data_IF_256372595320
#
_entry.id   IF_256372595320
#
_cell.length_a   1.000
_cell.length_b   1.000
_cell.length_c   1.000
_cell.angle_alpha   90.00
_cell.angle_beta   90.00
_cell.angle_gamma   90.00
#
_symmetry.space_group_name_H-M   'P 1'
#
loop_
_entity.id
_entity.type
_entity.pdbx_description
1 polymer ?
#
# COMPACT_ATOMS: atom_id res chain seq x y z
N UNK A 1 16.27 1.87 66.55
CA UNK A 1 17.15 1.16 66.26
C UNK A 1 16.89 0.57 64.83
N UNK A 2 17.85 0.78 64.01
CA UNK A 2 18.09 0.21 62.54
C UNK A 2 17.24 0.98 61.21
N UNK A 3 17.97 1.37 60.48
CA UNK A 3 17.73 0.90 58.81
C UNK A 3 16.73 0.03 58.23
N UNK A 4 15.76 0.37 56.74
CA UNK A 4 16.90 0.48 55.54
C UNK A 4 15.23 1.04 54.93
N UNK A 5 16.08 1.66 53.60
CA UNK A 5 15.43 2.06 52.48
C UNK A 5 14.41 2.01 50.89
N UNK A 6 13.76 2.44 51.01
CA UNK A 6 13.65 2.59 49.79
C UNK A 6 13.83 1.79 48.26
N UNK A 7 12.65 2.22 47.74
CA UNK A 7 12.76 1.99 45.97
C UNK A 7 12.24 0.71 45.53
N UNK A 8 11.09 0.76 45.23
CA UNK A 8 10.25 0.23 44.20
C UNK A 8 9.44 1.30 43.27
N UNK A 9 10.08 2.02 42.61
CA UNK A 9 9.31 2.83 41.39
C UNK A 9 10.02 2.55 39.76
N UNK A 10 8.77 1.49 39.05
CA UNK A 10 9.22 1.29 37.45
C UNK A 10 8.32 1.17 36.72
N UNK A 11 6.93 1.48 36.65
CA UNK A 11 6.14 0.78 36.01
C UNK A 11 5.42 2.13 35.13
N UNK A 12 6.13 2.25 34.53
CA UNK A 12 5.25 3.07 33.39
C UNK A 12 6.79 3.56 32.43
N UNK A 13 6.93 1.77 31.47
CA UNK A 13 7.11 2.48 30.53
C UNK A 13 7.18 0.96 28.88
N UNK A 14 5.41 1.22 28.88
CA UNK A 14 5.56 0.17 28.05
C UNK A 14 4.02 1.19 26.90
N UNK A 15 4.24 2.47 26.95
CA UNK A 15 3.30 2.64 26.04
C UNK A 15 3.54 3.81 25.61
N UNK A 16 4.20 3.79 24.16
CA UNK A 16 4.31 5.01 23.26
C UNK A 16 5.43 4.12 22.20
N UNK A 17 5.06 3.76 21.38
CA UNK A 17 5.85 2.68 20.32
C UNK A 17 4.86 2.64 19.22
N UNK A 18 3.79 3.53 19.06
CA UNK A 18 2.46 4.00 17.95
C UNK A 18 1.88 4.91 17.64
N UNK A 19 3.31 6.15 17.13
CA UNK A 19 2.87 6.59 16.10
C UNK A 19 4.07 7.67 15.36
N UNK A 20 4.54 6.75 14.89
CA UNK A 20 5.25 7.73 13.41
C UNK A 20 4.65 7.35 11.92
N UNK A 21 3.39 7.66 12.18
CA UNK A 21 2.36 7.92 10.51
C UNK A 21 3.31 9.09 9.99
N UNK A 22 4.81 8.56 9.25
CA UNK A 22 5.38 9.75 8.46
C UNK A 22 3.83 10.21 7.74
N UNK A 23 2.79 11.56 7.68
CA UNK A 23 2.21 12.20 7.86
C UNK A 23 2.54 13.02 6.04
N UNK A 24 2.55 12.87 5.46
CA UNK A 24 3.31 13.35 3.73
C UNK A 24 1.85 13.89 3.42
N UNK A 25 1.76 15.40 4.13
CA UNK A 25 1.30 16.20 3.15
C UNK A 25 1.10 17.35 4.27
N UNK A 26 1.50 18.69 4.04
CA UNK A 26 1.29 20.37 4.16
C UNK A 26 2.55 20.79 5.79
N UNK A 27 3.90 20.30 5.32
CA UNK A 27 4.47 21.12 5.60
C UNK A 27 4.97 22.60 5.06
N UNK A 28 4.04 23.79 4.76
CA UNK A 28 4.41 24.93 4.10
C UNK A 28 3.94 25.60 5.33
N UNK A 29 5.28 26.51 5.54
CA UNK A 29 5.55 27.65 5.48
C UNK A 29 6.77 28.36 6.81
N UNK A 30 7.43 27.83 7.25
CA UNK A 30 8.70 27.97 8.03
C UNK A 30 9.99 27.15 7.80
N UNK A 31 10.07 26.78 6.52
CA UNK A 31 11.82 26.69 6.35
C UNK A 31 11.29 26.99 4.42
N UNK A 32 12.28 27.97 4.23
CA UNK A 32 12.60 28.60 2.97
C UNK A 32 13.89 27.48 2.24
N UNK A 33 13.92 27.46 0.98
CA UNK A 33 15.26 26.83 0.83
C UNK A 33 16.39 27.36 1.08
N UNK A 34 16.62 28.93 1.83
CA UNK A 34 17.88 29.37 2.23
C UNK A 34 17.93 28.88 3.73
N UNK A 35 16.75 28.77 4.47
CA UNK A 35 16.86 28.78 5.74
C UNK A 35 17.45 27.05 6.06
N UNK A 36 16.94 26.00 5.17
CA UNK A 36 17.14 24.41 5.09
C UNK A 36 18.76 24.75 4.70
N UNK A 37 19.72 25.30 3.83
CA UNK A 37 20.92 25.45 3.98
C UNK A 37 21.18 26.47 4.82
N UNK A 38 20.84 27.13 5.58
CA UNK A 38 21.46 27.83 6.96
C UNK A 38 21.58 27.15 8.08
N UNK A 39 20.69 26.04 8.28
CA UNK A 39 20.22 25.33 9.26
C UNK A 39 21.61 23.91 9.15
N UNK A 40 21.73 23.31 8.16
CA UNK A 40 22.65 22.42 7.27
C UNK A 40 23.93 23.10 7.65
N UNK A 41 24.71 24.10 6.98
CA UNK A 41 25.81 25.15 7.31
C UNK A 41 25.79 25.65 9.01
N UNK A 42 24.99 25.42 9.83
CA UNK A 42 25.37 25.87 11.11
C UNK A 42 25.72 24.35 11.94
N UNK A 43 24.87 23.19 11.73
CA UNK A 43 24.84 21.96 12.30
C UNK A 43 26.14 21.43 11.92
N UNK A 44 27.02 22.00 10.76
CA UNK A 44 28.21 21.36 10.45
C UNK A 44 29.16 21.77 10.91
N UNK A 45 29.19 23.63 11.25
CA UNK A 45 30.13 24.25 12.41
C UNK A 45 29.96 24.01 13.31
N UNK A 46 28.50 23.65 13.99
CA UNK A 46 28.46 23.28 15.57
C UNK A 46 29.24 21.95 15.74
N UNK A 47 29.23 20.74 14.69
CA UNK A 47 29.98 19.22 14.56
C UNK A 47 30.60 19.54 14.81
N UNK A 48 31.81 20.00 13.94
CA UNK A 48 33.29 20.92 13.77
C UNK A 48 34.04 21.57 14.99
N UNK A 49 32.37 22.55 15.70
CA UNK A 49 33.34 23.03 16.78
C UNK A 49 33.69 21.76 17.96
N UNK A 50 32.27 21.08 17.91
CA UNK A 50 32.67 20.10 18.88
C UNK A 50 33.79 18.94 18.58
N UNK A 51 33.76 18.28 17.51
CA UNK A 51 34.88 17.64 17.22
C UNK A 51 36.28 18.43 17.96
N UNK A 52 36.30 19.37 17.33
CA UNK A 52 37.77 20.35 17.94
C UNK A 52 37.64 20.10 19.66
N UNK A 53 36.73 20.92 20.23
CA UNK A 53 36.24 20.47 21.90
C UNK A 53 37.28 19.33 21.90
N UNK A 54 36.33 18.39 21.75
CA UNK A 54 36.25 16.96 22.14
C UNK A 54 37.87 16.69 21.54
N UNK A 55 38.45 16.57 20.84
CA UNK A 55 40.21 16.52 20.42
C UNK A 55 40.75 17.53 21.40
N UNK A 56 40.61 18.90 21.58
CA UNK A 56 41.15 19.57 22.56
C UNK A 56 41.12 18.78 23.83
N UNK A 57 39.90 18.41 24.35
CA UNK A 57 39.45 17.48 26.06
C UNK A 57 40.62 16.78 25.61
N UNK A 58 40.60 15.66 24.59
CA UNK A 58 41.20 14.31 24.33
C UNK A 58 43.16 14.79 24.78
N UNK A 59 43.48 15.80 24.26
CA UNK A 59 44.96 16.32 24.59
C UNK A 59 45.09 16.76 25.75
N UNK A 60 44.64 17.38 25.93
CA UNK A 60 44.52 18.26 27.45
C UNK A 60 44.29 16.80 28.37
N UNK A 61 43.54 15.82 28.59
CA UNK A 61 43.38 14.61 29.49
C UNK A 61 45.06 13.99 28.95
N UNK A 62 45.19 13.82 28.07
CA UNK A 62 46.25 12.75 27.76
C UNK A 62 48.03 13.69 28.22
N UNK A 63 47.83 15.55 28.70
CA UNK A 63 48.95 15.45 28.73
C UNK A 63 48.74 15.64 30.04
N UNK A 64 47.38 16.40 31.31
CA UNK A 64 46.88 15.81 32.20
C UNK A 64 47.67 14.44 33.10
N UNK A 65 47.59 13.54 32.14
CA UNK A 65 47.42 12.05 32.73
C UNK A 65 49.17 11.62 32.40
N UNK A 66 49.91 12.40 31.88
CA UNK A 66 51.27 12.38 31.78
C UNK A 66 52.07 13.17 32.91
N UNK A 67 51.55 14.70 33.21
CA UNK A 67 52.21 15.52 34.39
C UNK A 67 51.68 15.35 35.43
N UNK A 68 50.15 14.80 35.81
CA UNK A 68 49.83 14.45 36.76
C UNK A 68 49.50 13.11 36.76
N UNK A 69 49.41 11.61 37.18
CA UNK A 69 49.49 10.66 37.07
C UNK A 69 48.15 10.16 37.86
N UNK A 70 48.01 10.93 39.17
CA UNK A 70 47.30 11.12 40.11
C UNK A 70 45.70 11.16 39.90
N UNK A 71 45.74 12.34 39.12
CA UNK A 71 44.86 13.56 39.22
C UNK A 71 44.08 12.84 37.63
N UNK A 72 44.24 12.06 37.04
CA UNK A 72 43.55 11.42 35.52
C UNK A 72 42.18 11.17 35.78
N UNK A 73 41.04 11.93 35.92
CA UNK A 73 39.74 11.74 35.21
C UNK A 73 39.63 10.56 34.79
N UNK A 74 38.86 9.59 34.84
CA UNK A 74 38.44 8.35 34.70
C UNK A 74 37.43 8.68 33.50
N UNK A 75 37.72 8.25 32.53
CA UNK A 75 37.20 8.04 31.25
C UNK A 75 35.27 7.91 31.45
N UNK A 76 34.43 8.57 30.45
CA UNK A 76 33.55 8.26 31.03
C UNK A 76 32.33 6.67 30.99
N UNK A 77 33.21 6.19 30.12
CA UNK A 77 33.46 4.46 30.33
C UNK A 77 34.12 4.03 31.22
N UNK A 78 35.04 4.49 31.89
CA UNK A 78 35.80 4.26 32.78
C UNK A 78 35.07 3.98 34.61
N UNK A 79 34.51 5.30 34.26
CA UNK A 79 33.46 5.79 35.62
C UNK A 79 32.30 5.06 35.91
N UNK A 80 31.55 4.70 34.41
CA UNK A 80 30.22 4.48 34.88
C UNK A 80 29.81 3.75 33.48
N UNK A 81 30.52 2.91 32.87
CA UNK A 81 30.12 2.06 31.98
C UNK A 81 30.88 0.53 32.19
N UNK A 82 32.20 0.40 32.54
CA UNK A 82 33.00 -0.80 33.13
C UNK A 82 32.31 -1.04 34.14
N UNK A 83 32.15 -0.38 35.63
CA UNK A 83 31.88 -1.41 36.75
C UNK A 83 30.49 -2.42 36.73
N UNK A 84 29.46 -1.59 35.75
CA UNK A 84 28.45 -2.24 35.47
C UNK A 84 28.04 -3.17 34.49
N UNK A 85 29.04 -3.25 33.61
CA UNK A 85 29.53 -4.09 32.64
C UNK A 85 29.83 -5.41 32.99
N UNK A 86 31.59 -4.87 34.02
CA UNK A 86 32.14 -6.25 34.48
C UNK A 86 31.39 -6.59 35.68
N UNK A 87 30.16 -6.28 35.96
CA UNK A 87 29.01 -7.06 36.98
C UNK A 87 27.85 -7.79 36.44
N UNK A 88 28.21 -7.86 34.64
CA UNK A 88 27.27 -8.59 34.47
C UNK A 88 27.70 -10.28 33.72
N UNK A 89 26.72 -10.88 34.22
CA UNK A 89 27.46 -12.40 33.52
C UNK A 89 27.71 -12.40 32.03
N UNK A 90 28.88 -12.67 31.40
CA UNK A 90 28.88 -12.15 29.81
C UNK A 90 28.07 -13.49 29.20
N UNK A 91 27.93 -15.00 29.74
CA UNK A 91 26.51 -15.19 29.31
C UNK A 91 24.85 -14.96 29.21
N UNK A 92 24.94 -14.08 30.44
CA UNK A 92 23.61 -13.13 30.47
C UNK A 92 23.66 -12.70 29.27
N UNK A 93 24.75 -11.72 29.36
CA UNK A 93 24.60 -10.55 28.56
C UNK A 93 24.29 -11.31 26.96
N UNK A 94 25.29 -12.27 26.13
CA UNK A 94 25.14 -12.86 25.20
C UNK A 94 24.06 -13.03 24.64
N UNK A 95 23.49 -14.29 25.54
CA UNK A 95 21.60 -14.54 25.73
C UNK A 95 20.52 -13.59 24.94
N UNK A 96 21.00 -12.59 26.23
CA UNK A 96 19.91 -11.35 25.88
C UNK A 96 20.25 -10.62 24.75
N UNK A 97 21.70 -10.05 23.92
CA UNK A 97 21.66 -9.65 23.06
C UNK A 97 21.31 -10.36 21.91
N UNK A 98 21.55 -11.41 21.91
CA UNK A 98 21.21 -12.74 21.18
C UNK A 98 19.80 -13.16 21.08
N UNK A 99 18.65 -12.53 22.32
CA UNK A 99 17.36 -13.11 21.93
C UNK A 99 16.89 -11.59 21.43
N UNK A 100 17.00 -10.09 22.20
CA UNK A 100 16.53 -9.13 21.35
C UNK A 100 16.89 -9.41 19.91
N UNK A 101 18.16 -9.79 19.34
CA UNK A 101 18.48 -9.04 18.23
C UNK A 101 17.45 -10.71 17.24
N UNK A 102 17.56 -11.94 18.01
CA UNK A 102 16.16 -12.83 17.28
C UNK A 102 15.16 -12.22 17.32
N UNK A 103 14.11 -11.97 18.12
CA UNK A 103 13.46 -11.15 18.03
C UNK A 103 12.98 -9.92 17.23
N UNK A 104 13.73 -8.70 17.11
CA UNK A 104 14.13 -7.28 15.97
C UNK A 104 14.08 -8.08 15.03
N UNK A 105 14.86 -9.12 14.16
CA UNK A 105 15.12 -9.95 12.77
C UNK A 105 14.10 -10.53 12.54
N UNK A 106 13.35 -11.22 13.64
CA UNK A 106 12.01 -12.21 13.41
C UNK A 106 11.17 -11.29 12.81
N UNK A 107 10.96 -9.97 14.28
CA UNK A 107 9.72 -9.50 13.78
C UNK A 107 9.76 -8.36 12.56
N UNK A 108 11.10 -8.40 11.94
CA UNK A 108 11.29 -7.13 10.89
C UNK A 108 11.17 -8.55 9.65
N UNK A 109 11.26 -9.45 9.63
CA UNK A 109 11.69 -10.46 8.28
C UNK A 109 10.19 -11.18 8.62
N UNK A 110 9.45 -11.28 9.68
CA UNK A 110 7.81 -11.26 9.84
C UNK A 110 6.81 -10.38 9.17
N UNK A 111 7.20 -9.50 9.37
CA UNK A 111 6.58 -7.79 8.72
C UNK A 111 6.67 -7.67 7.40
N UNK A 112 8.00 -7.59 6.87
CA UNK A 112 8.59 -7.90 5.46
C UNK A 112 7.21 -8.57 4.95
N UNK A 113 7.78 -10.09 4.99
CA UNK A 113 6.68 -11.06 4.65
C UNK A 113 5.46 -11.10 4.41
N UNK A 114 4.91 -9.96 5.22
CA UNK A 114 3.51 -10.13 4.98
C UNK A 114 3.08 -9.04 4.08
N UNK A 115 3.84 -7.50 4.49
CA UNK A 115 3.59 -6.81 3.24
C UNK A 115 4.26 -6.90 2.19
N UNK A 116 5.25 -7.08 1.75
CA UNK A 116 6.11 -6.92 1.10
C UNK A 116 6.05 -8.05 -0.42
N UNK A 117 6.32 -9.29 0.11
CA UNK A 117 6.38 -10.45 -0.50
C UNK A 117 4.83 -11.25 -1.10
N UNK A 118 4.84 -11.42 -2.04
CA UNK A 118 3.50 -11.55 -2.68
C UNK A 118 2.50 -10.39 -3.17
N UNK A 119 2.51 -9.02 -2.60
CA UNK A 119 1.87 -7.88 -2.75
C UNK A 119 2.01 -6.94 -3.98
N UNK A 120 1.04 -7.14 -4.88
CA UNK A 120 1.32 -6.33 -5.87
C UNK A 120 0.50 -4.83 -6.14
N UNK A 121 0.41 -3.95 -4.95
CA UNK A 121 -0.03 -2.94 -4.78
C UNK A 121 1.03 -1.99 -5.36
N UNK A 122 0.46 -1.02 -6.46
CA UNK A 122 1.38 -0.11 -7.38
C UNK A 122 1.73 -0.70 -8.98
N UNK A 123 1.42 -2.13 -8.80
CA UNK A 123 1.53 -2.86 -10.16
C UNK A 123 1.11 -2.51 -11.00
N UNK A 124 1.84 -1.49 -12.32
CA UNK A 124 1.32 -0.84 -13.79
C UNK A 124 2.22 -0.92 -14.58
N UNK A 125 1.67 -2.43 -15.41
CA UNK A 125 2.62 -2.83 -16.08
C UNK A 125 2.38 -1.96 -17.70
N UNK A 126 3.03 -1.62 -18.62
CA UNK A 126 2.57 -0.71 -19.79
C UNK A 126 1.73 -2.10 -20.68
N UNK A 127 0.92 -1.56 -21.20
CA UNK A 127 -0.57 -1.76 -21.75
C UNK A 127 0.47 -1.85 -23.60
N UNK A 128 -0.19 -3.05 -24.30
CA UNK A 128 -0.27 -2.77 -26.16
C UNK A 128 -0.34 -1.56 -26.43
N UNK A 129 -1.83 -0.90 -25.99
CA UNK A 129 -2.02 0.00 -26.35
C UNK A 129 -2.51 1.07 -24.75
N UNK A 130 -2.20 2.71 -24.90
CA UNK A 130 -1.76 3.43 -23.81
C UNK A 130 -3.39 3.80 -23.27
N UNK A 131 -4.49 3.16 -23.18
CA UNK A 131 -5.65 3.47 -23.19
C UNK A 131 -6.00 4.00 -21.12
N UNK A 132 -6.36 5.39 -21.77
CA UNK A 132 -6.38 6.27 -20.70
C UNK A 132 -7.82 6.14 -20.27
N UNK A 133 -8.06 5.42 -18.68
CA UNK A 133 -9.51 5.49 -18.10
C UNK A 133 -10.00 7.10 -17.46
N UNK A 134 -9.22 7.98 -17.39
CA UNK A 134 -9.41 9.18 -17.09
C UNK A 134 -9.84 10.40 -17.94
N UNK A 135 -9.83 9.77 -19.46
CA UNK A 135 -10.46 10.57 -20.87
C UNK A 135 -11.92 9.70 -20.69
N UNK A 136 -11.60 8.39 -20.48
CA UNK A 136 -13.13 7.61 -21.10
C UNK A 136 -14.07 7.87 -19.86
N UNK A 137 -13.65 7.61 -18.64
CA UNK A 137 -14.68 7.30 -17.48
C UNK A 137 -14.37 8.63 -16.66
N UNK A 138 -13.30 9.38 -16.54
CA UNK A 138 -13.26 10.39 -15.69
C UNK A 138 -13.49 11.85 -16.54
N UNK A 139 -13.38 12.24 -18.12
CA UNK A 139 -13.82 13.39 -18.69
C UNK A 139 -14.82 13.57 -19.10
N UNK A 140 -15.10 12.70 -19.73
CA UNK A 140 -16.66 12.07 -20.54
C UNK A 140 -17.77 11.27 -19.73
N UNK A 141 -17.39 10.59 -18.56
CA UNK A 141 -17.99 10.46 -17.71
C UNK A 141 -18.68 8.97 -17.91
N UNK A 142 -18.18 8.14 -19.02
CA UNK A 142 -18.64 6.81 -19.52
C UNK A 142 -18.91 6.04 -18.50
N UNK A 143 -20.06 5.05 -18.25
CA UNK A 143 -19.93 3.96 -16.95
C UNK A 143 -19.12 2.90 -17.51
N UNK A 144 -18.96 2.33 -16.10
CA UNK A 144 -17.47 0.98 -16.14
C UNK A 144 -18.80 0.05 -16.91
N UNK A 145 -20.07 -0.34 -16.64
CA UNK A 145 -20.55 -1.35 -17.27
C UNK A 145 -20.58 -1.29 -18.83
N UNK A 146 -20.44 -0.15 -19.89
CA UNK A 146 -20.52 -0.40 -21.08
C UNK A 146 -19.32 -1.15 -21.81
N UNK A 147 -18.24 -0.61 -21.34
CA UNK A 147 -16.78 -1.63 -21.41
C UNK A 147 -17.09 -3.12 -20.57
N UNK A 148 -17.32 -3.38 -19.33
CA UNK A 148 -17.54 -4.00 -18.77
C UNK A 148 -18.30 -4.96 -18.31
N UNK A 149 -19.09 -5.30 -19.36
CA UNK A 149 -20.36 -5.48 -19.37
C UNK A 149 -21.17 -6.67 -18.55
N UNK A 150 -19.69 -7.60 -18.61
CA UNK A 150 -20.35 -9.04 -17.55
C UNK A 150 -20.22 -8.76 -16.06
N UNK A 151 -19.76 -7.69 -15.39
CA UNK A 151 -19.40 -7.61 -14.22
C UNK A 151 -20.63 -7.80 -13.40
N UNK A 152 -22.10 -7.64 -13.91
CA UNK A 152 -22.77 -7.89 -13.10
C UNK A 152 -23.62 -9.16 -13.12
N UNK A 153 -23.08 -10.33 -14.39
CA UNK A 153 -23.35 -11.34 -14.95
C UNK A 153 -22.41 -12.37 -14.82
N UNK A 154 -21.26 -12.79 -14.22
CA UNK A 154 -20.20 -13.62 -14.38
C UNK A 154 -19.44 -13.16 -13.44
N UNK A 155 -18.71 -14.05 -13.22
CA UNK A 155 -17.32 -14.50 -12.21
C UNK A 155 -16.53 -13.53 -12.78
N UNK A 156 -16.54 -13.34 -14.04
CA UNK A 156 -14.91 -12.14 -14.37
C UNK A 156 -16.03 -10.87 -15.06
N UNK A 157 -15.23 -10.01 -14.39
CA UNK A 157 -15.41 -8.80 -15.37
C UNK A 157 -14.54 -8.83 -16.68
N UNK A 158 -15.07 -9.00 -17.52
CA UNK A 158 -14.39 -8.97 -19.11
C UNK A 158 -13.87 -8.22 -19.47
N UNK A 159 -12.35 -7.99 -20.18
CA UNK A 159 -11.95 -6.90 -20.85
C UNK A 159 -12.51 -6.44 -22.29
N UNK A 160 -13.03 -5.21 -22.40
CA UNK A 160 -14.07 -5.64 -24.03
C UNK A 160 -13.25 -6.05 -24.80
N UNK A 161 -14.19 -6.61 -25.99
CA UNK A 161 -14.01 -6.87 -27.43
C UNK A 161 -13.65 -5.31 -27.85
N UNK A 162 -12.58 -5.28 -29.28
CA UNK A 162 -12.23 -4.50 -30.42
C UNK A 162 -13.67 -3.92 -30.65
N UNK A 163 -14.55 -4.60 -31.05
CA UNK A 163 -15.74 -4.13 -31.50
C UNK A 163 -16.82 -2.78 -30.33
N UNK A 164 -15.83 -2.57 -29.19
CA UNK A 164 -16.52 -2.25 -28.31
C UNK A 164 -15.90 -0.66 -28.22
N UNK A 165 -14.65 -0.62 -28.95
CA UNK A 165 -13.58 0.51 -29.11
C UNK A 165 -14.58 1.52 -30.55
N UNK A 166 -14.79 0.29 -31.53
CA UNK A 166 -15.01 0.89 -32.98
C UNK A 166 -16.64 1.66 -32.80
N UNK A 167 -17.43 1.40 -31.58
CA UNK A 167 -18.60 1.88 -31.36
C UNK A 167 -18.53 3.38 -31.67
N UNK A 168 -17.51 3.88 -31.35
CA UNK A 168 -16.99 5.12 -31.11
C UNK A 168 -15.79 5.58 -31.95
N UNK A 169 -14.63 5.26 -32.27
CA UNK A 169 -13.78 5.24 -32.53
C UNK A 169 -13.65 5.33 -34.03
N UNK A 170 -14.51 4.55 -35.13
CA UNK A 170 -15.10 5.35 -36.35
C UNK A 170 -15.23 6.65 -36.78
N UNK A 171 -15.36 7.30 -35.78
CA UNK A 171 -15.55 8.49 -35.90
C UNK A 171 -14.92 9.67 -34.88
N UNK A 172 -14.39 8.74 -33.64
CA UNK A 172 -13.65 10.00 -32.55
C UNK A 172 -12.00 8.74 -32.64
N UNK A 173 -11.22 10.03 -33.74
CA UNK A 173 -9.84 9.43 -33.83
C UNK A 173 -8.45 10.23 -33.41
N UNK A 174 -9.26 11.14 -32.61
CA UNK A 174 -8.56 12.34 -31.67
C UNK A 174 -7.16 12.92 -31.82
N UNK A 175 -8.04 13.06 -33.47
CA UNK A 175 -6.93 13.53 -34.49
C UNK A 175 -6.70 15.08 -34.25
N UNK A 176 -7.08 16.28 -33.80
CA UNK A 176 -6.96 17.62 -33.41
C UNK A 176 -5.44 17.67 -32.56
N UNK A 177 -5.43 16.39 -31.62
CA UNK A 177 -3.47 16.31 -30.75
C UNK A 177 -2.64 15.62 -31.70
N UNK A 178 -2.82 15.46 -33.03
CA UNK A 178 -2.21 15.23 -34.03
C UNK A 178 -2.45 15.37 -35.20
N UNK A 179 -2.22 16.63 -35.22
CA UNK A 179 -2.25 17.62 -37.11
C UNK A 179 -3.34 16.76 -37.96
N UNK A 180 -4.43 16.66 -37.48
CA UNK A 180 -5.56 15.90 -38.51
C UNK A 180 -5.25 14.34 -38.34
N UNK A 181 -3.77 13.52 -38.18
CA UNK A 181 -3.99 12.55 -38.09
C UNK A 181 -4.52 11.72 -36.91
N UNK A 182 -4.84 10.50 -37.55
CA UNK A 182 -5.51 9.80 -36.23
C UNK A 182 -4.66 9.63 -35.33
N UNK A 183 -5.38 9.02 -33.59
CA UNK A 183 -3.53 8.99 -32.68
C UNK A 183 -2.76 7.29 -32.90
N UNK A 184 -2.03 7.72 -32.70
CA UNK A 184 -1.06 6.27 -32.40
C UNK A 184 -1.83 5.37 -32.08
N UNK A 185 -2.40 5.22 -30.72
CA UNK A 185 -3.45 4.52 -30.38
C UNK A 185 -4.52 3.74 -30.27
N UNK A 186 -5.25 4.72 -31.67
CA UNK A 186 -6.08 4.56 -32.17
C UNK A 186 -5.56 3.58 -33.29
N UNK A 187 -4.69 3.51 -34.12
CA UNK A 187 -4.18 3.17 -34.99
C UNK A 187 -3.96 1.69 -34.81
N UNK A 188 -3.45 1.43 -33.75
CA UNK A 188 -3.21 0.40 -33.21
C UNK A 188 -4.48 -0.64 -33.27
N UNK A 189 -5.64 0.17 -32.49
CA UNK A 189 -6.98 -0.80 -32.63
C UNK A 189 -7.21 -0.76 -34.23
N UNK A 190 -7.18 0.12 -35.20
CA UNK A 190 -7.32 0.03 -36.77
C UNK A 190 -6.65 -1.34 -37.23
N UNK A 191 -5.34 -1.33 -36.64
CA UNK A 191 -4.40 -2.80 -37.54
C UNK A 191 -4.80 -3.45 -37.18
N UNK A 192 -5.17 -3.63 -35.66
CA UNK A 192 -5.86 -5.15 -35.09
C UNK A 192 -7.06 -5.47 -35.10
N UNK A 193 -7.81 -4.97 -36.37
CA UNK A 193 -9.21 -5.23 -37.13
C UNK A 193 -9.33 -5.12 -38.08
N UNK A 194 -8.06 -4.39 -38.60
CA UNK A 194 -8.48 -4.04 -40.28
C UNK A 194 -9.04 -3.39 -40.51
N UNK A 195 -9.58 -1.95 -39.58
CA UNK A 195 -10.04 -0.92 -39.89
C UNK A 195 -9.28 0.04 -41.15
N UNK A 196 -9.59 0.60 -42.01
CA UNK A 196 -9.07 1.98 -42.67
C UNK A 196 -9.96 3.39 -42.27
N UNK A 197 -8.87 3.94 -41.50
CA UNK A 197 -9.64 4.76 -40.66
C UNK A 197 -9.79 6.39 -41.94
N UNK A 198 -8.97 6.06 -43.18
CA UNK A 198 -9.48 7.38 -43.83
C UNK A 198 -10.42 6.79 -45.23
N UNK A 199 -10.80 6.04 -45.63
CA UNK A 199 -12.25 5.24 -46.16
C UNK A 199 -13.00 4.57 -45.63
N UNK A 200 -13.08 4.77 -44.15
CA UNK A 200 -13.89 4.64 -42.98
C UNK A 200 -14.73 2.76 -43.15
N UNK A 201 -14.00 2.08 -43.78
CA UNK A 201 -14.21 0.56 -44.48
C UNK A 201 -13.00 -0.35 -43.70
N UNK A 202 -13.94 -1.30 -43.38
CA UNK A 202 -13.11 -2.75 -42.71
C UNK A 202 -13.04 -3.15 -44.82
N UNK A 203 -11.11 -3.89 -43.98
CA UNK A 203 -10.29 -4.35 -45.31
C UNK A 203 -10.84 -5.90 -45.02
N UNK A 204 -11.15 -6.12 -46.53
CA UNK A 204 -11.65 -7.18 -46.93
C UNK A 204 -10.49 -8.47 -46.54
N UNK A 205 -10.90 -9.48 -45.99
CA UNK A 205 -9.69 -10.74 -45.87
C UNK A 205 -9.04 -10.24 -44.94
N UNK A 206 -8.98 -9.47 -43.99
CA UNK A 206 -7.65 -9.02 -43.30
C UNK A 206 -7.82 -9.88 -41.68
N UNK A 207 -6.97 -10.91 -42.19
CA UNK A 207 -6.69 -11.32 -40.78
C UNK A 207 -6.18 -10.20 -39.37
N UNK A 208 -7.31 -10.67 -38.62
CA UNK A 208 -7.49 -9.73 -37.01
C UNK A 208 -6.43 -10.24 -35.92
N UNK A 209 -6.25 -9.54 -35.20
CA UNK A 209 -4.97 -10.12 -34.49
C UNK A 209 -5.59 -9.42 -33.21
N UNK A 210 -5.88 -10.51 -31.80
CA UNK A 210 -6.24 -9.83 -30.62
C UNK A 210 -5.23 -8.54 -30.00
N UNK A 211 -5.34 -7.82 -29.49
CA UNK A 211 -4.35 -7.21 -28.50
C UNK A 211 -4.42 -7.89 -27.33
N UNK A 212 -3.17 -8.25 -27.42
CA UNK A 212 -2.27 -9.22 -25.74
C UNK A 212 -2.40 -8.37 -24.53
N UNK A 213 -3.73 -8.05 -24.15
CA UNK A 213 -3.42 -7.07 -22.41
C UNK A 213 -3.00 -7.67 -21.41
N UNK A 214 -2.41 -6.57 -21.05
CA UNK A 214 -1.35 -7.40 -19.37
C UNK A 214 -2.33 -7.57 -18.35
N UNK A 215 -2.80 -8.53 -17.99
CA UNK A 215 -3.38 -8.52 -16.57
C UNK A 215 -3.09 -7.87 -15.83
N UNK A 216 -3.33 -6.94 -14.91
CA UNK A 216 -2.92 -6.14 -13.58
C UNK A 216 -3.18 -6.51 -12.25
N UNK A 217 -4.58 -6.99 -12.08
CA UNK A 217 -5.64 -7.93 -11.04
C UNK A 217 -5.50 -9.04 -11.43
N UNK A 218 -4.55 -10.17 -10.75
CA UNK A 218 -4.66 -11.22 -10.47
C UNK A 218 -4.48 -12.19 -9.14
N UNK A 219 -6.07 -12.88 -9.13
CA UNK A 219 -5.67 -14.35 -7.50
C UNK A 219 -5.51 -14.87 -7.93
N UNK A 220 -4.85 -16.27 -7.16
CA UNK A 220 -4.70 -17.43 -7.42
C UNK A 220 -5.47 -18.31 -7.78
N UNK A 221 -4.98 -19.35 -8.90
CA UNK A 221 -6.40 -19.67 -9.63
C UNK A 221 -7.39 -20.83 -8.15
N UNK A 222 -6.52 -21.31 -7.02
CA UNK A 222 -7.13 -21.94 -5.85
C UNK A 222 -8.28 -20.87 -5.28
N UNK A 223 -8.04 -19.36 -5.47
CA UNK A 223 -9.31 -18.29 -5.07
C UNK A 223 -10.53 -18.41 -5.54
N UNK A 224 -11.47 -18.34 -5.56
CA UNK A 224 -12.67 -18.30 -6.43
C UNK A 224 -13.19 -17.17 -5.74
N UNK A 225 -13.03 -16.45 -6.90
CA UNK A 225 -14.06 -14.55 -6.73
C UNK A 225 -14.90 -14.61 -7.83
N UNK A 226 -16.46 -13.92 -7.82
CA UNK A 226 -17.27 -13.99 -8.29
C UNK A 226 -17.91 -12.38 -8.31
N UNK A 227 -17.82 -11.79 -9.39
CA UNK A 227 -17.83 -10.51 -9.69
C UNK A 227 -19.61 -9.70 -9.84
N UNK A 228 -20.36 -11.08 -10.23
CA UNK A 228 -21.72 -10.43 -9.92
C UNK A 228 -22.16 -11.02 -8.33
N UNK A 229 -21.67 -11.29 -7.77
CA UNK A 229 -22.09 -11.11 -6.14
C UNK A 229 -21.76 -9.87 -5.60
N UNK A 230 -20.46 -9.44 -5.31
CA UNK A 230 -20.26 -8.10 -4.91
C UNK A 230 -20.45 -6.76 -5.63
N UNK A 231 -21.33 -6.93 -6.69
CA UNK A 231 -21.62 -5.81 -7.54
C UNK A 231 -22.90 -5.76 -7.60
N UNK A 232 -23.77 -6.56 -7.82
CA UNK A 232 -25.09 -7.10 -7.61
C UNK A 232 -25.96 -7.06 -6.21
N UNK A 233 -25.57 -8.38 -5.58
CA UNK A 233 -25.94 -8.58 -4.55
C UNK A 233 -25.37 -7.67 -3.18
N UNK A 234 -24.22 -7.80 -3.31
CA UNK A 234 -23.40 -6.67 -2.49
C UNK A 234 -23.44 -5.04 -2.78
N UNK A 235 -24.00 -4.31 -4.18
CA UNK A 235 -23.71 -2.95 -4.27
C UNK A 235 -22.62 -2.28 -3.84
N UNK A 236 -21.68 -2.97 -4.31
CA UNK A 236 -20.31 -2.38 -3.78
C UNK A 236 -19.90 -1.38 -4.92
N UNK A 237 -19.56 -0.36 -4.99
CA UNK A 237 -18.80 0.49 -5.86
C UNK A 237 -17.71 -0.08 -6.67
N UNK A 238 -17.39 0.13 -7.61
CA UNK A 238 -15.84 -0.24 -8.35
C UNK A 238 -14.85 0.69 -7.74
N UNK A 239 -14.81 1.53 -7.17
CA UNK A 239 -13.80 2.59 -7.04
C UNK A 239 -13.00 1.49 -5.65
N UNK A 240 -14.36 1.19 -4.50
CA UNK A 240 -13.82 0.59 -3.38
C UNK A 240 -12.84 -0.28 -3.29
N UNK A 241 -13.01 -1.42 -4.38
CA UNK A 241 -11.60 -2.28 -4.76
C UNK A 241 -10.28 -2.08 -5.70
N UNK A 242 -11.12 -1.27 -6.89
CA UNK A 242 -9.90 -0.58 -7.84
C UNK A 242 -9.61 0.49 -7.72
N UNK A 243 -9.95 1.41 -6.65
CA UNK A 243 -9.34 2.58 -6.66
C UNK A 243 -10.08 4.08 -7.67
N UNK A 244 -9.44 5.22 -7.47
CA UNK A 244 -10.05 5.92 -8.00
C UNK A 244 -9.96 5.63 -9.87
N UNK A 245 -10.12 4.84 -10.64
CA UNK A 245 -9.81 4.32 -11.99
C UNK A 245 -10.28 5.78 -12.48
N UNK A 246 -11.28 6.66 -12.93
CA UNK A 246 -11.70 7.70 -12.83
C UNK A 246 -10.72 8.83 -12.99
N UNK A 247 -9.63 8.66 -12.51
CA UNK A 247 -8.13 9.26 -12.27
C UNK A 247 -7.17 8.95 -13.27
N UNK A 248 -7.39 7.42 -13.35
CA UNK A 248 -6.32 7.06 -13.92
C UNK A 248 -5.73 6.87 -15.30
N UNK A 249 -4.80 7.55 -15.64
CA UNK A 249 -4.58 7.34 -17.27
C UNK A 249 -3.48 6.29 -17.35
N UNK A 250 -3.16 5.51 -16.33
CA UNK A 250 -2.55 4.18 -16.40
C UNK A 250 -2.85 3.50 -15.09
N UNK A 251 -3.65 2.68 -15.16
CA UNK A 251 -4.58 1.34 -14.19
C UNK A 251 -3.41 0.89 -13.56
N UNK A 252 -2.91 1.08 -12.37
CA UNK A 252 -2.47 0.21 -11.22
C UNK A 252 -3.14 -0.58 -10.53
N UNK A 253 -2.75 -1.38 -9.52
CA UNK A 253 -2.99 -2.18 -8.49
C UNK A 253 -3.33 -1.19 -7.49
N UNK A 254 -4.87 -1.00 -7.03
CA UNK A 254 -4.90 -0.07 -5.93
C UNK A 254 -4.78 -1.00 -4.47
N UNK A 255 -5.91 -1.56 -4.34
CA UNK A 255 -5.66 -2.49 -3.06
C UNK A 255 -4.78 -3.77 -3.53
N UNK A 256 -4.35 -4.42 -2.13
CA UNK A 256 -3.52 -5.26 -2.12
C UNK A 256 -3.69 -6.67 -2.30
N UNK A 257 -5.63 -6.67 -2.35
CA UNK A 257 -6.66 -8.17 -2.65
C UNK A 257 -5.62 -9.14 -2.09
N UNK A 258 -4.76 -9.17 -0.69
CA UNK A 258 -4.56 -10.17 0.05
C UNK A 258 -6.21 -10.65 0.82
N UNK A 259 -5.82 -12.10 1.36
CA UNK A 259 -6.80 -12.30 1.77
C UNK A 259 -7.51 -11.83 3.28
N UNK A 260 -6.31 -11.36 3.85
CA UNK A 260 -6.90 -10.40 5.05
C UNK A 260 -7.61 -9.15 5.13
N UNK A 261 -7.44 -8.47 3.59
CA UNK A 261 -8.22 -7.56 3.03
C UNK A 261 -9.61 -7.98 2.88
N UNK A 262 -9.88 -8.89 2.28
CA UNK A 262 -11.14 -9.67 1.83
C UNK A 262 -11.78 -9.84 3.12
N UNK A 263 -10.87 -10.90 4.05
CA UNK A 263 -11.84 -11.18 5.27
C UNK A 263 -11.96 -10.07 6.26
N UNK A 264 -11.55 -8.66 6.38
CA UNK A 264 -11.57 -7.64 7.17
C UNK A 264 -12.55 -6.89 6.48
N UNK A 265 -12.32 -6.98 5.15
CA UNK A 265 -14.30 -6.17 3.98
C UNK A 265 -15.25 -7.09 4.61
N UNK A 266 -15.25 -8.41 4.71
CA UNK A 266 -15.98 -9.16 5.03
C UNK A 266 -17.00 -9.35 6.61
N UNK A 267 -15.84 -8.86 7.27
CA UNK A 267 -16.35 -8.78 8.73
C UNK A 267 -16.64 -7.02 9.21
N UNK A 268 -16.65 -6.30 7.73
CA UNK A 268 -16.89 -5.10 8.24
C UNK A 268 -18.32 -5.02 7.72
N UNK A 269 -18.75 -5.21 6.29
CA UNK A 269 -19.50 -5.30 5.16
C UNK A 269 -21.08 -5.79 6.01
N UNK A 270 -21.67 -5.35 5.78
CA UNK A 270 -23.21 -6.46 5.95
C UNK A 270 -23.79 -6.89 4.43
N UNK A 271 -25.04 -7.47 4.64
CA UNK A 271 -25.82 -8.37 3.95
C UNK A 271 -27.17 -7.25 3.74
N UNK A 272 -27.12 -7.06 2.66
CA UNK A 272 -28.91 -6.60 1.97
C UNK A 272 -29.78 -7.13 3.27
N UNK A 273 -29.63 -7.09 4.06
CA UNK A 273 -31.13 -8.47 4.59
C UNK A 273 -32.54 -7.86 4.40
N UNK A 274 -32.33 -6.34 4.54
CA UNK A 274 -33.59 -5.52 4.46
C UNK A 274 -34.64 -5.74 3.13
N UNK A 275 -33.96 -5.33 2.08
CA UNK A 275 -34.27 -5.45 0.85
C UNK A 275 -34.29 -6.68 -0.34
N UNK A 276 -33.95 -7.50 0.10
CA UNK A 276 -34.35 -9.16 -0.38
C UNK A 276 -34.49 -10.19 0.07
N UNK A 277 -35.44 -10.78 -0.54
CA UNK A 277 -36.55 -11.71 -0.51
C UNK A 277 -35.90 -12.80 -0.03
N UNK A 278 -34.46 -13.14 -0.23
CA UNK A 278 -33.85 -14.63 -0.10
C UNK A 278 -33.55 -14.11 1.45
N UNK A 279 -33.01 -13.00 2.21
CA UNK A 279 -32.40 -12.88 3.75
C UNK A 279 -34.26 -12.43 4.64
N UNK A 280 -35.24 -12.87 4.06
CA UNK A 280 -36.09 -12.83 4.85
C UNK A 280 -36.28 -13.02 6.18
N UNK A 281 -35.88 -14.25 6.50
CA UNK A 281 -36.40 -15.21 7.32
C UNK A 281 -34.42 -14.99 8.14
N UNK A 282 -33.47 -14.39 7.82
CA UNK A 282 -32.58 -13.75 8.74
C UNK A 282 -32.78 -12.40 9.27
N UNK A 283 -33.51 -11.26 7.91
CA UNK A 283 -33.96 -10.33 8.74
C UNK A 283 -34.55 -10.04 9.83
N UNK A 284 -35.69 -11.28 9.98
CA UNK A 284 -36.76 -11.69 10.97
C UNK A 284 -35.98 -11.92 12.15
N UNK A 285 -34.99 -13.06 11.83
CA UNK A 285 -34.36 -13.37 13.23
C UNK A 285 -33.39 -12.33 13.93
N UNK A 286 -32.05 -12.17 13.05
CA UNK A 286 -31.68 -10.47 13.34
C UNK A 286 -32.90 -9.31 14.34
N UNK A 287 -33.86 -8.86 13.75
CA UNK A 287 -34.32 -8.41 14.55
C UNK A 287 -34.82 -8.44 15.70
N UNK A 288 -35.44 -10.14 16.12
CA UNK A 288 -35.81 -11.06 17.29
C UNK A 288 -34.70 -10.99 18.02
N UNK A 289 -33.53 -11.25 17.89
CA UNK A 289 -32.13 -10.91 18.78
C UNK A 289 -31.55 -9.80 19.16
N UNK A 290 -32.80 -8.46 18.29
CA UNK A 290 -32.18 -7.36 18.60
C UNK A 290 -30.63 -6.46 18.19
N UNK A 291 -30.43 -7.35 16.98
CA UNK A 291 -29.41 -6.59 15.86
C UNK A 291 -30.04 -6.06 14.94
N UNK A 292 -29.05 -4.64 14.88
CA UNK A 292 -29.99 -4.12 13.04
C UNK A 292 -29.33 -4.47 11.85
N UNK A 293 -28.22 -5.28 12.06
CA UNK A 293 -26.80 -5.70 11.36
C UNK A 293 -26.31 -6.96 11.60
N UNK A 294 -26.17 -7.44 10.31
CA UNK A 294 -25.49 -8.93 10.21
C UNK A 294 -24.54 -8.67 8.67
N UNK A 295 -23.04 -8.81 9.29
CA UNK A 295 -21.90 -9.70 8.51
C UNK A 295 -21.89 -9.92 7.23
N UNK A 296 -21.32 -10.21 6.76
CA UNK A 296 -20.63 -11.15 5.33
C UNK A 296 -20.53 -12.26 6.14
N UNK A 297 -19.49 -12.08 7.17
CA UNK A 297 -18.52 -12.78 8.12
C UNK A 297 -19.96 -13.85 8.63
N UNK A 298 -20.53 -12.68 9.62
CA UNK A 298 -21.60 -13.81 10.54
C UNK A 298 -22.68 -14.45 9.56
N UNK A 299 -22.81 -14.27 8.04
CA UNK A 299 -23.70 -14.77 7.12
C UNK A 299 -22.59 -16.26 6.78
N UNK A 300 -21.88 -16.37 7.03
CA UNK A 300 -20.62 -18.00 6.96
C UNK A 300 -20.03 -17.17 5.64
N UNK A 301 -19.75 -15.94 4.99
CA UNK A 301 -18.47 -15.44 4.37
C UNK A 301 -17.52 -15.28 4.70
N UNK A 302 -16.83 -15.94 5.62
CA UNK A 302 -15.55 -16.47 5.97
C UNK A 302 -15.42 -18.08 5.91
N UNK A 303 -16.14 -18.81 5.66
CA UNK A 303 -15.35 -20.34 5.41
C UNK A 303 -14.93 -20.71 4.41
N UNK A 304 -13.91 -21.86 4.65
CA UNK A 304 -12.82 -21.92 3.86
C UNK A 304 -12.68 -21.96 2.06
N UNK A 305 -14.66 -23.27 2.26
CA UNK A 305 -15.10 -23.41 1.06
C UNK A 305 -15.87 -22.78 -0.04
N UNK A 306 -16.14 -21.36 0.41
CA UNK A 306 -16.85 -20.55 0.23
C UNK A 306 -15.82 -19.46 -0.87
N UNK A 307 -14.06 -20.03 -0.51
CA UNK A 307 -13.53 -18.94 -1.12
C UNK A 307 -12.14 -19.67 -2.01
N UNK A 308 -12.04 -20.92 -1.02
CA UNK A 308 -11.08 -22.12 -1.74
C UNK A 308 -11.83 -23.21 -1.93
N UNK A 309 -11.37 -23.73 -3.12
CA UNK A 309 -12.02 -25.22 -4.09
C UNK A 309 -10.88 -26.44 -2.99
#
# INVERSE_FOLDING_TARGET
>A
MYKSKTHIALTALFTSLSTLSFSKNNMSSFYSESTFLALIILSVVLLAIAALLFGIKKHLTALNAEKNPQDAEPSLYQSKIKPIIDGWNPTIATMAIAGILLVVLGSFGYKFGMEEIGVQQGYAPTQPINFSHKIHTGQYEIDCKYCHSTVEKSKSASIPSLNTCMNCHKYVKADEKYNGKTSPEIQKIYNAIGYDGDNMQYIEDYEQRPIEWVRIHNLPDFAYFNHSQHVVVGKLKCQECHGPIQEMDKVYQYSTLQMDWCIDCHRERGIDSKNNEYYEEVHKNMLAEGKEFISVAENGGLECSKCHY
#
